data_IF_189293684334
#
_entry.id   IF_189293684334
#
_cell.length_a   1.000
_cell.length_b   1.000
_cell.length_c   1.000
_cell.angle_alpha   90.00
_cell.angle_beta   90.00
_cell.angle_gamma   90.00
#
_symmetry.space_group_name_H-M   'P 1'
#
loop_
_entity.id
_entity.type
_entity.pdbx_description
1 polymer ?
#
# COMPACT_ATOMS: atom_id res chain seq x y z
N UNK A 1 63.47 -19.29 -59.42
CA UNK A 1 62.84 -20.83 -59.74
C UNK A 1 62.34 -21.47 -58.19
N UNK A 2 61.70 -22.38 -58.14
CA UNK A 2 61.71 -23.58 -57.26
C UNK A 2 60.62 -22.88 -56.09
N UNK A 3 59.27 -23.14 -55.68
CA UNK A 3 58.78 -24.67 -55.76
C UNK A 3 57.74 -24.64 -54.82
N UNK A 4 56.42 -24.51 -54.58
CA UNK A 4 55.52 -24.68 -53.92
C UNK A 4 55.10 -26.48 -53.41
N UNK A 5 54.75 -26.47 -52.26
CA UNK A 5 54.14 -27.64 -51.72
C UNK A 5 53.70 -27.76 -50.45
N UNK A 6 53.24 -28.46 -49.36
CA UNK A 6 51.62 -29.06 -49.36
C UNK A 6 51.27 -29.24 -48.57
N UNK A 7 49.96 -29.14 -48.34
CA UNK A 7 49.60 -30.31 -46.67
C UNK A 7 49.77 -30.69 -46.02
N UNK A 8 49.55 -29.73 -44.56
CA UNK A 8 49.20 -30.54 -43.29
C UNK A 8 47.73 -30.40 -42.94
N UNK A 9 46.76 -30.83 -43.10
CA UNK A 9 45.31 -30.52 -42.70
C UNK A 9 45.40 -30.62 -40.52
N UNK A 10 45.11 -29.92 -40.20
CA UNK A 10 44.48 -30.09 -38.92
C UNK A 10 43.58 -29.16 -38.20
N UNK A 11 42.30 -29.95 -38.79
CA UNK A 11 40.88 -28.89 -38.41
C UNK A 11 41.04 -29.21 -36.73
N UNK A 12 41.16 -28.06 -35.83
CA UNK A 12 40.17 -27.99 -34.03
C UNK A 12 39.35 -26.95 -34.34
N UNK A 13 38.27 -27.20 -34.06
CA UNK A 13 36.78 -26.58 -33.78
C UNK A 13 36.96 -25.62 -32.53
N UNK A 14 37.11 -24.65 -32.00
CA UNK A 14 36.69 -23.85 -31.24
C UNK A 14 36.66 -22.35 -31.52
N UNK A 15 35.09 -21.98 -31.33
CA UNK A 15 34.55 -20.97 -30.88
C UNK A 15 34.66 -19.76 -30.92
N UNK A 16 34.52 -18.71 -32.48
CA UNK A 16 34.90 -17.57 -32.46
C UNK A 16 33.70 -17.21 -31.92
N UNK A 17 34.36 -16.50 -30.35
CA UNK A 17 33.41 -15.31 -29.81
C UNK A 17 32.87 -14.30 -30.96
N UNK A 18 32.33 -14.50 -31.54
CA UNK A 18 31.47 -12.95 -32.21
C UNK A 18 30.84 -12.95 -31.97
N UNK A 19 30.39 -12.00 -31.03
CA UNK A 19 29.63 -10.88 -30.41
C UNK A 19 28.20 -11.04 -30.23
N UNK A 20 27.50 -10.90 -29.41
CA UNK A 20 26.35 -9.74 -28.83
C UNK A 20 26.84 -8.91 -27.84
N UNK A 21 27.48 -7.49 -28.58
CA UNK A 21 27.26 -6.40 -27.75
C UNK A 21 25.59 -6.29 -27.24
N UNK A 22 25.65 -6.64 -25.94
CA UNK A 22 24.56 -6.51 -26.22
C UNK A 22 24.17 -4.91 -25.46
N UNK A 23 23.41 -4.49 -27.06
CA UNK A 23 22.81 -2.85 -27.47
C UNK A 23 21.74 -3.23 -27.26
N UNK A 24 21.05 -3.44 -25.79
CA UNK A 24 20.13 -2.76 -24.83
C UNK A 24 20.00 -1.22 -25.19
N UNK A 25 20.24 -0.44 -26.11
CA UNK A 25 19.37 0.65 -26.48
C UNK A 25 18.01 0.49 -27.02
N UNK A 26 17.33 0.50 -25.51
CA UNK A 26 15.89 1.01 -25.77
C UNK A 26 15.78 2.13 -24.58
N UNK A 27 15.59 3.20 -25.10
CA UNK A 27 15.06 4.22 -24.43
C UNK A 27 14.29 3.97 -23.64
N UNK A 28 15.02 4.51 -22.04
CA UNK A 28 13.99 4.38 -20.84
C UNK A 28 13.38 5.81 -21.48
N UNK A 29 11.96 5.85 -21.81
CA UNK A 29 11.46 6.32 -22.49
C UNK A 29 11.40 7.30 -21.24
N UNK A 30 11.38 8.37 -21.57
CA UNK A 30 11.26 9.68 -20.32
C UNK A 30 9.70 9.96 -20.98
N UNK A 31 8.88 8.82 -21.06
CA UNK A 31 7.28 9.32 -20.83
C UNK A 31 6.88 9.25 -19.87
N UNK A 32 6.91 10.38 -19.09
CA UNK A 32 6.22 11.14 -18.31
C UNK A 32 4.58 10.55 -17.99
N UNK A 33 4.55 9.61 -17.30
CA UNK A 33 3.29 9.08 -17.50
C UNK A 33 2.24 10.11 -16.81
N UNK A 34 2.13 10.67 -16.15
CA UNK A 34 1.48 12.07 -15.95
C UNK A 34 2.19 13.63 -15.44
N UNK A 35 1.34 14.41 -15.69
CA UNK A 35 2.79 16.01 -15.03
C UNK A 35 1.91 16.18 -13.88
N UNK A 36 2.20 16.16 -12.98
CA UNK A 36 1.83 16.66 -11.56
C UNK A 36 1.34 17.94 -11.54
N UNK A 37 1.82 18.56 -12.22
CA UNK A 37 1.13 20.43 -12.01
C UNK A 37 -0.12 20.63 -12.90
N UNK A 38 -0.60 19.70 -13.81
CA UNK A 38 -1.63 20.08 -14.83
C UNK A 38 -2.39 18.54 -14.05
N UNK A 39 -2.67 18.03 -13.27
CA UNK A 39 -3.33 16.74 -12.35
C UNK A 39 -4.56 17.96 -11.59
N UNK A 40 -6.05 17.92 -11.94
CA UNK A 40 -7.11 17.87 -10.84
C UNK A 40 -7.66 17.29 -9.69
N UNK A 41 -7.37 16.46 -10.08
CA UNK A 41 -7.96 14.85 -9.66
C UNK A 41 -7.79 13.48 -9.64
N UNK A 42 -7.82 12.45 -8.85
CA UNK A 42 -7.83 10.67 -9.74
C UNK A 42 -9.41 10.72 -9.06
N UNK A 43 -9.63 9.80 -9.41
CA UNK A 43 -11.34 8.96 -9.52
C UNK A 43 -10.63 7.61 -9.61
N UNK A 44 -10.51 6.99 -8.21
CA UNK A 44 -10.18 5.52 -8.32
C UNK A 44 -11.69 4.94 -8.11
N UNK A 45 -11.43 3.61 -9.03
CA UNK A 45 -12.99 2.68 -9.22
C UNK A 45 -12.37 1.06 -9.11
N UNK A 46 -13.14 0.69 -7.54
CA UNK A 46 -12.69 -0.85 -7.79
C UNK A 46 -13.41 -1.94 -8.59
N UNK A 47 -13.09 -3.58 -8.32
CA UNK A 47 -13.68 -3.73 -8.89
C UNK A 47 -15.26 -4.70 -8.53
N UNK A 48 -15.79 -3.84 -7.82
CA UNK A 48 -17.15 -3.78 -7.46
C UNK A 48 -18.28 -2.28 -8.16
N UNK A 49 -17.41 -1.67 -8.62
CA UNK A 49 -17.53 -0.11 -9.60
C UNK A 49 -17.66 0.96 -8.38
N UNK A 50 -17.35 0.63 -7.00
CA UNK A 50 -17.43 1.48 -5.88
C UNK A 50 -16.27 2.38 -6.19
N UNK A 51 -16.52 3.58 -5.78
CA UNK A 51 -15.59 5.24 -6.43
C UNK A 51 -14.93 5.80 -5.38
N UNK A 52 -13.85 6.27 -5.36
CA UNK A 52 -13.27 7.37 -4.74
C UNK A 52 -12.66 8.41 -5.51
N UNK A 53 -13.08 9.76 -4.51
CA UNK A 53 -11.67 10.62 -5.10
C UNK A 53 -10.98 10.86 -4.60
N UNK A 54 -9.90 11.47 -4.86
CA UNK A 54 -8.42 12.48 -4.17
C UNK A 54 -8.54 13.32 -4.93
N UNK A 55 -8.46 14.68 -3.87
CA UNK A 55 -8.42 15.73 -4.11
C UNK A 55 -7.27 16.30 -3.35
N UNK A 56 -6.50 15.48 -1.87
CA UNK A 56 -5.49 16.36 -1.71
C UNK A 56 -4.47 16.02 -2.28
N UNK A 57 -3.69 16.94 -2.52
CA UNK A 57 -1.99 17.06 -2.88
C UNK A 57 -1.32 16.40 -2.90
N UNK A 58 -0.91 15.71 -1.54
CA UNK A 58 0.11 14.95 -1.08
C UNK A 58 -0.35 13.28 -1.43
N UNK A 59 -1.79 12.84 -1.54
CA UNK A 59 -1.83 11.60 -1.97
C UNK A 59 -2.31 11.95 -3.71
N UNK A 60 -2.31 12.68 -4.21
CA UNK A 60 -2.23 13.15 -5.76
C UNK A 60 -0.54 12.89 -5.69
N UNK A 61 -0.01 13.26 -4.94
CA UNK A 61 1.56 13.18 -5.32
C UNK A 61 1.96 12.01 -5.00
N UNK A 62 2.12 11.28 -4.20
CA UNK A 62 2.35 9.34 -3.76
C UNK A 62 1.61 8.76 -4.97
N UNK A 63 0.54 8.95 -5.35
CA UNK A 63 0.18 7.98 -6.74
C UNK A 63 1.09 8.42 -8.10
N UNK A 64 1.47 9.57 -8.01
CA UNK A 64 2.11 10.27 -9.02
C UNK A 64 3.81 9.48 -8.83
N UNK A 65 4.32 9.40 -7.90
CA UNK A 65 5.76 8.90 -7.59
C UNK A 65 5.29 7.20 -7.45
N UNK A 66 4.57 6.45 -6.92
CA UNK A 66 4.87 5.07 -7.11
C UNK A 66 4.38 4.72 -8.44
N UNK A 67 3.59 5.48 -9.91
CA UNK A 67 3.70 5.27 -10.86
C UNK A 67 4.95 5.46 -11.74
N UNK A 68 5.63 6.55 -11.31
CA UNK A 68 6.63 6.69 -11.73
C UNK A 68 8.13 6.38 -11.52
N UNK A 69 8.19 5.64 -10.32
CA UNK A 69 9.04 4.38 -10.22
C UNK A 69 8.61 3.07 -10.69
N UNK A 70 7.67 2.73 -11.42
CA UNK A 70 7.55 1.72 -12.08
C UNK A 70 8.29 1.26 -13.18
N UNK A 71 8.99 0.08 -13.56
CA UNK A 71 9.93 -0.61 -15.07
C UNK A 71 8.78 -0.61 -15.60
N UNK A 72 8.98 -0.35 -17.07
CA UNK A 72 7.90 -0.75 -18.61
C UNK A 72 8.26 -1.68 -18.69
N UNK A 73 7.91 -2.70 -19.40
CA UNK A 73 7.81 -3.95 -19.95
C UNK A 73 6.60 -3.58 -21.49
N UNK A 74 7.29 -4.09 -22.69
CA UNK A 74 6.70 -3.57 -23.56
C UNK A 74 5.78 -5.61 -24.06
N UNK A 75 5.79 -6.10 -23.15
CA UNK A 75 5.43 -7.64 -23.10
C UNK A 75 3.94 -7.64 -23.24
N UNK A 76 3.22 -7.78 -24.26
CA UNK A 76 1.55 -7.91 -24.15
C UNK A 76 1.23 -8.95 -23.10
N UNK A 77 0.69 -8.58 -22.24
CA UNK A 77 -0.17 -9.12 -21.00
C UNK A 77 -1.66 -9.63 -21.58
N UNK A 78 -1.16 -11.17 -21.08
CA UNK A 78 -2.86 -12.49 -21.45
C UNK A 78 -2.85 -12.07 -19.82
N UNK A 79 -3.86 -11.40 -19.23
CA UNK A 79 -4.53 -11.56 -17.57
C UNK A 79 -5.96 -10.85 -17.65
N UNK A 80 -6.13 -11.14 -16.43
CA UNK A 80 -7.52 -11.06 -15.94
C UNK A 80 -8.19 -9.72 -15.87
N UNK A 81 -9.81 -9.23 -15.35
CA UNK A 81 -9.85 -7.54 -15.46
C UNK A 81 -9.19 -6.94 -13.98
N UNK A 82 -8.58 -5.70 -14.24
CA UNK A 82 -8.18 -4.98 -13.24
C UNK A 82 -8.72 -4.99 -11.66
N UNK A 83 -7.97 -4.92 -10.92
CA UNK A 83 -8.73 -4.91 -9.26
C UNK A 83 -9.12 -3.71 -9.01
N UNK A 84 -8.54 -2.29 -10.02
CA UNK A 84 -8.83 -1.00 -10.13
C UNK A 84 -8.76 -0.65 -11.17
N UNK A 85 -9.27 0.72 -11.58
CA UNK A 85 -9.32 1.73 -12.79
C UNK A 85 -8.82 3.09 -11.64
N UNK A 86 -7.62 3.86 -12.18
CA UNK A 86 -7.28 5.05 -11.55
C UNK A 86 -8.06 6.13 -13.51
N UNK A 87 -8.54 7.30 -12.90
CA UNK A 87 -9.25 8.17 -13.95
C UNK A 87 -8.28 9.21 -13.21
N UNK A 88 -7.55 9.99 -14.13
CA UNK A 88 -6.93 11.13 -13.69
C UNK A 88 -7.51 12.37 -14.17
N UNK A 89 -8.30 13.34 -13.36
CA UNK A 89 -8.61 14.49 -14.45
C UNK A 89 -7.62 15.39 -14.64
N UNK A 90 -7.72 16.13 -15.38
CA UNK A 90 -6.12 16.99 -15.91
C UNK A 90 -7.27 18.25 -16.10
N UNK A 91 -6.57 19.30 -15.11
CA UNK A 91 -7.17 20.97 -15.21
C UNK A 91 -7.15 21.33 -17.13
N UNK A 92 -6.39 21.01 -17.83
CA UNK A 92 -6.70 21.08 -19.21
C UNK A 92 -6.49 20.50 -20.55
N UNK A 93 -7.01 19.30 -19.96
CA UNK A 93 -5.85 18.24 -20.65
C UNK A 93 -6.54 16.83 -21.61
N UNK A 94 -8.50 16.53 -20.74
CA UNK A 94 -9.19 15.43 -20.84
C UNK A 94 -8.77 14.83 -19.38
N UNK A 95 -8.66 13.07 -19.62
CA UNK A 95 -7.88 12.70 -18.77
C UNK A 95 -7.33 11.32 -19.05
N UNK A 96 -6.30 10.95 -18.25
CA UNK A 96 -5.49 9.95 -18.46
C UNK A 96 -6.01 8.86 -17.29
N UNK A 97 -6.45 7.22 -17.76
CA UNK A 97 -6.57 6.14 -17.75
C UNK A 97 -5.69 4.79 -17.39
N UNK A 98 -5.70 4.27 -16.03
CA UNK A 98 -4.78 3.35 -15.74
C UNK A 98 -5.95 2.11 -15.44
N UNK A 99 -5.48 1.18 -15.75
CA UNK A 99 -5.56 -0.35 -14.93
C UNK A 99 -4.43 -1.09 -14.47
N UNK A 100 -5.03 -1.20 -13.10
CA UNK A 100 -3.99 -2.16 -11.99
C UNK A 100 -4.56 -3.54 -12.10
N UNK A 101 -3.77 -4.23 -11.40
CA UNK A 101 -3.75 -6.00 -10.93
C UNK A 101 -2.76 -5.18 -9.39
N UNK A 102 -3.44 -5.61 -8.61
CA UNK A 102 -2.15 -5.13 -7.26
C UNK A 102 -3.01 -5.35 -5.36
N UNK A 103 -4.15 -6.35 -5.95
CA UNK A 103 -4.49 -7.00 -4.93
C UNK A 103 -3.93 -8.37 -5.00
N UNK A 104 -3.90 -9.09 -4.01
CA UNK A 104 -2.59 -10.28 -3.06
C UNK A 104 -1.46 -10.46 -3.27
N UNK A 105 -0.71 -11.62 -3.88
CA UNK A 105 0.65 -11.98 -3.98
C UNK A 105 1.24 -11.96 -5.36
N UNK A 106 0.96 -11.13 -6.05
CA UNK A 106 1.28 -10.98 -7.35
C UNK A 106 2.28 -9.54 -7.38
N UNK A 107 2.97 -9.28 -8.22
CA UNK A 107 4.32 -8.82 -8.48
C UNK A 107 3.58 -7.28 -8.38
N UNK A 108 2.64 -6.81 -8.48
CA UNK A 108 1.98 -5.21 -9.10
C UNK A 108 1.97 -4.81 -10.42
N UNK A 109 1.12 -4.46 -11.31
CA UNK A 109 0.86 -4.60 -12.41
C UNK A 109 -0.02 -3.42 -13.08
N UNK A 110 0.45 -2.24 -13.53
CA UNK A 110 -0.51 -1.67 -14.28
C UNK A 110 -0.49 -1.38 -15.55
N UNK A 111 -0.99 -1.16 -16.35
CA UNK A 111 -0.76 -0.21 -17.47
C UNK A 111 -1.57 0.78 -17.76
N UNK A 112 -0.92 1.46 -18.74
CA UNK A 112 -1.94 2.91 -19.13
C UNK A 112 -2.93 2.98 -20.80
N UNK A 113 -4.41 3.25 -20.23
CA UNK A 113 -4.93 3.06 -21.58
C UNK A 113 -3.97 4.20 -22.65
N UNK A 114 -4.41 3.37 -24.04
CA UNK A 114 -3.56 3.97 -25.51
C UNK A 114 -2.32 3.71 -25.35
N UNK A 115 -1.26 3.06 -24.60
CA UNK A 115 -0.04 2.37 -24.65
C UNK A 115 0.16 1.11 -24.45
N UNK A 116 0.55 0.65 -25.39
CA UNK A 116 1.55 -0.87 -25.37
C UNK A 116 2.42 -1.49 -24.89
N UNK A 117 2.06 -2.39 -24.06
CA UNK A 117 2.98 -3.02 -22.94
C UNK A 117 2.48 -2.89 -21.63
N UNK A 118 3.14 -2.88 -20.14
CA UNK A 118 2.83 -2.60 -19.48
C UNK A 118 3.90 -2.09 -18.01
N UNK A 119 4.18 -2.09 -17.06
CA UNK A 119 4.33 -1.35 -15.92
C UNK A 119 4.22 -2.41 -15.03
N UNK A 120 5.60 -2.97 -14.11
CA UNK A 120 5.57 -3.52 -12.69
C UNK A 120 6.26 -2.56 -11.70
N UNK A 121 5.57 -2.66 -10.69
CA UNK A 121 5.56 -1.79 -9.75
C UNK A 121 6.70 -2.19 -8.25
N UNK A 122 7.81 -2.11 -8.12
CA UNK A 122 8.39 -2.43 -6.97
C UNK A 122 7.55 -2.90 -5.90
N UNK A 123 7.68 -3.79 -4.44
CA UNK A 123 6.85 -4.13 -3.83
C UNK A 123 6.12 -2.75 -3.02
N UNK A 124 7.03 -2.01 -2.56
CA UNK A 124 6.77 -0.99 -1.65
C UNK A 124 5.91 0.20 -2.14
N UNK A 125 5.77 0.38 -3.44
CA UNK A 125 5.09 1.13 -4.52
C UNK A 125 3.32 0.30 -4.64
N UNK A 126 3.38 -0.67 -4.75
CA UNK A 126 2.35 -1.48 -4.71
C UNK A 126 1.48 -1.49 -3.34
N UNK A 127 2.44 -1.30 -1.80
CA UNK A 127 1.69 -1.41 -0.59
C UNK A 127 0.88 0.19 -1.03
N UNK A 128 1.84 0.95 -1.43
CA UNK A 128 1.67 2.75 -1.44
C UNK A 128 0.16 2.59 -2.09
N UNK A 129 -0.04 2.38 -3.40
CA UNK A 129 -1.18 2.20 -4.16
C UNK A 129 -2.16 1.86 -3.34
N UNK A 130 -1.77 0.38 -3.00
CA UNK A 130 -2.83 -0.26 -2.33
C UNK A 130 -3.94 0.31 -1.08
N UNK A 131 -3.04 0.70 -0.37
CA UNK A 131 -3.33 1.83 0.69
C UNK A 131 -4.24 2.84 0.20
N UNK A 132 -3.83 3.87 -0.60
CA UNK A 132 -4.40 4.75 -1.74
C UNK A 132 -5.60 4.28 -1.90
N UNK A 133 -5.71 3.26 -2.43
CA UNK A 133 -7.38 3.08 -3.20
C UNK A 133 -7.95 2.14 -2.19
N UNK A 134 -7.76 1.59 -0.94
CA UNK A 134 -8.60 1.17 0.13
C UNK A 134 -8.85 2.37 0.99
N UNK A 135 -8.40 3.59 0.53
CA UNK A 135 -8.50 4.84 1.69
C UNK A 135 -9.67 5.57 1.25
N UNK A 136 -11.16 5.05 1.53
CA UNK A 136 -12.10 6.01 1.92
C UNK A 136 -12.00 7.26 2.93
N UNK A 137 -11.49 8.41 2.52
CA UNK A 137 -11.37 9.49 3.46
C UNK A 137 -10.29 9.86 4.66
N UNK A 138 -9.38 9.56 4.66
CA UNK A 138 -8.34 10.79 5.12
C UNK A 138 -7.28 10.22 6.16
N UNK A 139 -6.22 10.82 5.41
CA UNK A 139 -4.61 10.35 5.53
C UNK A 139 -4.05 9.82 7.19
N UNK A 140 -3.49 8.32 7.42
CA UNK A 140 -2.62 8.49 8.53
C UNK A 140 -1.30 8.40 8.07
N UNK A 141 -0.76 9.26 8.41
CA UNK A 141 1.12 9.47 8.29
C UNK A 141 1.34 8.00 8.81
N UNK A 142 2.07 7.17 8.16
CA UNK A 142 2.92 6.00 8.50
C UNK A 142 4.09 5.98 10.02
N UNK A 143 3.40 6.88 10.86
CA UNK A 143 3.99 7.14 12.14
C UNK A 143 3.85 6.46 13.53
N UNK A 144 3.35 4.55 12.78
CA UNK A 144 3.41 3.89 13.96
C UNK A 144 2.73 3.79 15.15
N UNK A 145 2.43 4.85 16.23
CA UNK A 145 1.51 5.05 17.24
C UNK A 145 1.20 7.10 17.44
N UNK A 146 1.62 7.38 16.76
CA UNK A 146 1.76 8.90 17.11
C UNK A 146 0.23 9.57 16.49
N UNK A 147 -0.35 9.73 18.10
CA UNK A 147 -1.37 10.56 18.21
C UNK A 147 -1.13 11.53 18.77
N UNK A 148 -1.48 12.48 17.84
CA UNK A 148 -0.55 13.81 18.29
C UNK A 148 -1.74 14.89 18.24
N UNK A 149 -2.94 14.86 18.12
CA UNK A 149 -3.59 15.49 18.36
C UNK A 149 -4.86 15.45 19.26
N UNK A 150 -6.13 16.23 19.06
CA UNK A 150 -6.80 16.32 20.21
C UNK A 150 -8.24 15.39 19.03
N UNK A 151 -8.30 14.05 20.12
CA UNK A 151 -9.37 13.09 19.53
C UNK A 151 -10.59 13.57 20.17
N UNK A 152 -11.92 13.86 19.41
CA UNK A 152 -13.01 14.30 19.62
C UNK A 152 -13.99 13.26 19.77
N UNK A 153 -13.53 11.71 19.30
CA UNK A 153 -14.70 10.12 19.68
C UNK A 153 -13.61 9.21 19.12
N UNK A 154 -14.09 8.34 19.71
CA UNK A 154 -13.19 6.60 19.72
C UNK A 154 -14.48 5.85 18.72
N UNK A 155 -14.79 5.31 18.22
CA UNK A 155 -15.61 3.57 17.88
C UNK A 155 -15.07 2.76 18.21
N UNK A 156 -15.46 2.00 18.57
CA UNK A 156 -15.09 0.22 18.60
C UNK A 156 -16.11 -0.60 17.89
N UNK A 157 -15.54 -1.23 17.35
CA UNK A 157 -16.77 -2.69 16.75
C UNK A 157 -15.91 -3.79 16.85
N UNK A 158 -16.48 -5.19 16.60
CA UNK A 158 -15.56 -6.49 16.91
C UNK A 158 -14.84 -6.38 15.27
N UNK A 159 -14.06 -6.77 15.67
CA UNK A 159 -12.78 -7.45 13.89
C UNK A 159 -13.83 -8.56 13.74
N UNK A 160 -13.42 -8.55 12.28
CA UNK A 160 -14.19 -9.63 11.37
C UNK A 160 -12.43 -10.09 10.46
N UNK A 161 -11.60 -9.21 10.36
CA UNK A 161 -9.93 -9.87 10.00
C UNK A 161 -8.73 -8.71 9.92
N UNK A 162 -7.90 -8.89 9.46
CA UNK A 162 -6.87 -8.20 9.74
C UNK A 162 -7.02 -6.89 8.12
N UNK A 163 -6.25 -5.78 8.22
CA UNK A 163 -6.02 -4.68 7.06
C UNK A 163 -7.84 -4.15 6.94
N UNK A 164 -8.53 -4.36 7.33
CA UNK A 164 -9.87 -3.40 7.52
C UNK A 164 -10.60 -3.16 8.93
N UNK A 165 -11.21 -1.96 8.82
CA UNK A 165 -12.00 -2.04 9.68
C UNK A 165 -13.53 -2.18 9.79
N UNK A 166 -14.63 -3.00 10.99
CA UNK A 166 -15.83 -3.27 10.86
C UNK A 166 -16.75 -1.75 10.84
N UNK A 167 -17.42 -2.01 9.83
CA UNK A 167 -18.25 -0.45 9.90
C UNK A 167 -19.55 -1.13 10.91
N UNK A 168 -19.76 -2.12 11.81
CA UNK A 168 -20.88 -2.43 12.62
C UNK A 168 -20.20 -1.84 14.11
N UNK A 169 -20.38 -0.69 14.34
CA UNK A 169 -20.12 0.10 15.37
C UNK A 169 -20.95 -0.45 17.14
N UNK A 170 -20.11 -0.92 17.29
CA UNK A 170 -20.68 -1.77 18.91
C UNK A 170 -20.72 -0.65 19.54
N UNK A 171 -19.65 0.35 20.04
CA UNK A 171 -19.65 1.71 21.34
C UNK A 171 -18.71 2.58 20.55
N UNK A 172 -19.29 3.55 21.02
CA UNK A 172 -19.20 5.30 20.51
C UNK A 172 -18.60 5.95 22.15
N UNK A 173 -17.75 6.66 22.25
CA UNK A 173 -17.29 7.45 22.98
C UNK A 173 -16.92 9.07 22.81
N UNK A 174 -17.23 9.60 23.19
CA UNK A 174 -17.32 11.38 23.23
C UNK A 174 -16.74 12.15 24.46
N UNK A 175 -16.68 10.93 25.64
CA UNK A 175 -17.01 11.97 26.94
C UNK A 175 -15.02 12.04 27.56
N UNK A 176 -14.57 12.86 28.00
CA UNK A 176 -13.40 13.08 28.12
C UNK A 176 -12.75 12.20 28.60
N UNK A 177 -13.17 11.15 29.68
CA UNK A 177 -12.48 10.50 30.55
C UNK A 177 -12.31 9.02 29.95
N UNK A 178 -13.24 8.46 28.81
CA UNK A 178 -12.92 7.30 27.97
C UNK A 178 -11.94 7.81 27.03
N UNK A 179 -11.96 8.81 26.28
CA UNK A 179 -11.05 9.20 25.19
C UNK A 179 -9.87 9.28 25.85
N UNK A 180 -9.39 9.88 27.08
CA UNK A 180 -7.94 10.20 27.58
C UNK A 180 -7.64 8.48 27.79
N UNK A 181 -8.67 7.42 28.41
CA UNK A 181 -8.07 6.42 28.66
C UNK A 181 -7.50 5.83 27.48
N UNK A 182 -8.28 5.54 26.29
CA UNK A 182 -7.91 4.65 25.28
C UNK A 182 -7.25 5.65 24.91
N UNK A 183 -6.45 6.77 24.82
CA UNK A 183 -5.86 7.48 24.12
C UNK A 183 -4.31 6.84 24.64
N UNK A 184 -4.42 7.39 26.03
CA UNK A 184 -3.31 6.87 26.71
C UNK A 184 -2.72 5.68 26.73
N UNK A 185 -3.95 4.42 27.13
CA UNK A 185 -3.50 2.83 26.42
C UNK A 185 -3.01 2.74 25.06
N UNK A 186 -2.91 3.65 24.19
CA UNK A 186 -2.41 3.33 22.49
C UNK A 186 -1.07 4.19 22.74
N UNK A 187 -0.73 5.28 23.35
CA UNK A 187 0.35 6.20 23.29
C UNK A 187 1.57 5.37 24.37
N UNK A 188 1.02 4.47 24.99
CA UNK A 188 1.73 4.12 26.06
C UNK A 188 2.39 2.99 25.64
N UNK A 189 2.09 1.99 24.66
CA UNK A 189 1.73 0.79 24.18
C UNK A 189 3.78 0.74 23.60
N UNK A 190 4.15 -0.58 23.74
CA UNK A 190 5.56 -0.82 23.48
C UNK A 190 5.52 -1.74 22.22
N UNK A 191 6.26 -1.01 21.76
CA UNK A 191 6.46 -2.06 20.51
C UNK A 191 7.25 -3.60 20.21
N UNK A 192 6.48 -4.28 19.67
CA UNK A 192 6.99 -5.61 19.75
C UNK A 192 8.10 -6.09 18.85
N UNK A 193 9.63 -6.71 19.33
CA UNK A 193 10.34 -7.41 18.49
C UNK A 193 9.72 -8.24 17.53
N UNK A 194 10.47 -7.95 16.19
CA UNK A 194 10.17 -9.18 15.12
C UNK A 194 8.57 -9.04 14.30
N UNK A 195 8.28 -9.91 13.80
CA UNK A 195 6.75 -9.96 12.71
C UNK A 195 6.36 -10.96 13.32
N UNK A 196 5.25 -10.40 13.46
CA UNK A 196 4.06 -10.79 14.25
C UNK A 196 3.12 -11.77 13.80
N UNK A 197 3.09 -12.91 13.98
CA UNK A 197 1.65 -14.05 13.74
C UNK A 197 0.73 -13.89 14.32
N UNK A 198 -0.63 -13.45 14.31
CA UNK A 198 -1.41 -13.52 15.07
C UNK A 198 -2.98 -13.86 14.67
N UNK A 199 -3.57 -14.05 15.57
CA UNK A 199 -5.45 -14.47 15.13
C UNK A 199 -5.25 -13.26 15.28
N UNK A 200 -7.11 -13.39 14.56
CA UNK A 200 -8.34 -12.61 14.14
C UNK A 200 -8.47 -11.30 15.55
N UNK A 201 -8.26 -9.96 15.28
CA UNK A 201 -8.01 -9.53 16.41
C UNK A 201 -9.42 -9.31 16.97
N UNK A 202 -9.85 -8.81 18.07
CA UNK A 202 -11.35 -8.59 18.69
C UNK A 202 -11.94 -7.64 18.74
N UNK A 203 -11.36 -6.79 18.50
CA UNK A 203 -11.52 -5.59 18.31
C UNK A 203 -11.50 -4.45 17.07
N UNK A 204 -11.70 -3.68 16.31
CA UNK A 204 -11.01 -2.52 15.58
C UNK A 204 -11.81 -0.70 16.32
N UNK A 205 -10.70 -0.30 16.69
CA UNK A 205 -10.63 0.67 17.34
C UNK A 205 -10.37 1.84 16.45
N UNK A 206 -11.53 3.21 16.29
CA UNK A 206 -10.95 4.34 15.54
C UNK A 206 -11.33 5.69 16.04
N UNK A 207 -10.06 6.39 16.30
CA UNK A 207 -10.11 7.50 16.83
C UNK A 207 -10.08 8.78 15.92
N UNK A 208 -10.88 9.30 16.14
CA UNK A 208 -11.16 10.58 15.33
C UNK A 208 -11.22 12.02 15.97
N UNK A 209 -10.07 12.75 15.10
CA UNK A 209 -10.24 13.69 15.66
C UNK A 209 -10.72 14.85 14.38
N UNK A 210 -10.20 16.59 14.35
CA UNK A 210 -10.93 17.11 13.11
C UNK A 210 -10.51 16.89 11.98
N UNK A 211 -9.10 16.60 12.22
CA UNK A 211 -8.46 16.31 10.47
C UNK A 211 -7.59 14.97 9.77
N UNK A 212 -8.15 14.10 11.27
CA UNK A 212 -7.29 12.67 10.97
C UNK A 212 -8.41 11.40 11.71
N UNK A 213 -8.39 10.37 11.26
CA UNK A 213 -8.85 9.31 11.94
C UNK A 213 -7.64 8.29 12.16
N UNK A 214 -7.40 7.28 13.12
CA UNK A 214 -6.19 6.53 13.26
C UNK A 214 -7.07 5.47 13.59
N UNK A 215 -6.47 4.38 13.03
CA UNK A 215 -7.37 3.18 12.86
C UNK A 215 -6.36 1.67 13.71
N UNK A 216 -7.01 1.21 14.43
CA UNK A 216 -6.01 0.04 15.28
C UNK A 216 -6.75 -1.35 15.39
N UNK A 217 -6.24 -2.31 15.16
CA UNK A 217 -6.89 -3.59 15.50
C UNK A 217 -6.07 -3.62 16.99
N UNK A 218 -7.07 -4.30 17.90
CA UNK A 218 -6.94 -4.56 19.27
C UNK A 218 -7.32 -6.13 19.61
N UNK A 219 -6.79 -6.69 20.07
CA UNK A 219 -6.41 -8.13 21.12
C UNK A 219 -6.63 -7.88 22.27
N UNK A 220 -8.04 -7.80 23.26
CA UNK A 220 -8.21 -7.89 23.98
C UNK A 220 -9.61 -8.83 24.24
N UNK A 221 -9.67 -9.78 25.50
CA UNK A 221 -10.58 -10.87 26.02
C UNK A 221 -10.67 -10.44 27.64
N UNK A 222 -11.77 -11.44 28.15
CA UNK A 222 -11.62 -11.01 29.66
C UNK A 222 -10.57 -11.78 30.44
N UNK A 223 -9.87 -12.72 29.88
CA UNK A 223 -8.34 -13.66 30.39
C UNK A 223 -7.20 -13.03 29.42
N UNK A 224 -7.05 -12.02 29.03
CA UNK A 224 -5.50 -11.05 28.63
C UNK A 224 -4.88 -10.52 30.29
N UNK A 225 -3.80 -11.26 30.55
CA UNK A 225 -3.29 -10.59 30.95
C UNK A 225 -2.72 -8.87 30.76
N UNK A 226 -2.04 -9.16 29.44
CA UNK A 226 -1.84 -8.27 28.17
C UNK A 226 -2.49 -7.94 27.05
N UNK A 227 -3.11 -6.88 26.85
CA UNK A 227 -3.66 -7.13 25.35
C UNK A 227 -2.36 -6.33 24.42
N UNK A 228 -2.68 -6.31 23.25
CA UNK A 228 -2.34 -6.01 21.87
C UNK A 228 -2.74 -4.99 21.06
N UNK A 229 -2.51 -4.41 20.58
CA UNK A 229 -2.68 -3.22 19.27
C UNK A 229 -1.93 -2.85 18.04
N UNK A 230 -2.40 -3.11 17.53
CA UNK A 230 -1.45 -2.93 15.49
C UNK A 230 -2.44 -1.93 14.90
N UNK A 231 -1.69 -1.03 13.99
CA UNK A 231 -2.38 -0.14 13.59
C UNK A 231 -2.45 -1.04 11.96
N UNK A 232 -4.18 -1.02 11.56
CA UNK A 232 -4.99 -1.67 10.61
C UNK A 232 -4.07 -1.57 9.33
N UNK A 233 -3.40 -0.65 9.10
CA UNK A 233 -2.60 -0.36 7.41
C UNK A 233 -1.40 -0.80 7.58
N UNK A 234 -0.50 -1.31 8.97
CA UNK A 234 0.51 -1.09 8.94
C UNK A 234 0.62 -3.03 10.02
N UNK A 235 0.36 -4.05 9.18
CA UNK A 235 0.38 -5.38 10.16
C UNK A 235 1.26 -5.94 10.69
N UNK A 236 2.60 -5.44 10.56
CA UNK A 236 3.72 -6.32 10.03
C UNK A 236 4.58 -6.13 11.67
N UNK A 237 4.11 -4.54 12.53
CA UNK A 237 4.28 -4.03 13.63
C UNK A 237 3.08 -4.50 14.99
N UNK A 238 3.13 -4.92 15.98
CA UNK A 238 2.21 -4.44 17.08
C UNK A 238 3.03 -4.30 18.30
N UNK A 239 2.00 -3.92 19.26
CA UNK A 239 2.14 -3.26 20.52
C UNK A 239 1.65 -3.49 21.74
N UNK A 240 2.33 -3.94 22.62
CA UNK A 240 2.03 -4.72 23.49
C UNK A 240 1.40 -3.21 24.80
N UNK A 241 -0.10 -3.63 25.14
CA UNK A 241 -0.70 -2.73 26.02
C UNK A 241 -0.11 -2.89 27.66
N UNK A 242 0.26 -2.09 28.31
CA UNK A 242 0.63 -2.02 29.92
C UNK A 242 -0.66 -2.86 30.43
N UNK A 243 -0.23 -4.01 31.50
CA UNK A 243 -1.11 -4.49 32.52
C UNK A 243 -2.43 -3.78 32.78
N UNK A 244 -2.12 -2.42 33.37
CA UNK A 244 -2.84 -1.55 33.98
C UNK A 244 -3.89 -1.02 32.91
N UNK A 245 -3.32 -0.56 31.49
CA UNK A 245 -4.23 -0.21 30.37
C UNK A 245 -5.10 -1.60 29.87
N UNK A 246 -4.49 -2.59 30.09
CA UNK A 246 -5.24 -3.41 29.59
C UNK A 246 -6.56 -4.23 30.61
N UNK A 247 -6.26 -3.95 31.72
CA UNK A 247 -7.40 -3.81 33.05
C UNK A 247 -7.99 -2.94 32.84
N UNK A 248 -8.24 -1.43 32.29
CA UNK A 248 -8.83 -0.49 32.43
C UNK A 248 -9.66 -0.42 30.93
N UNK A 249 -9.36 -1.06 29.63
CA UNK A 249 -10.11 -1.36 28.39
C UNK A 249 -10.69 -2.61 28.61
N UNK A 250 -10.12 -3.07 29.42
CA UNK A 250 -11.70 -4.74 29.58
C UNK A 250 -12.94 -4.30 30.54
N UNK A 251 -12.79 -3.45 30.79
CA UNK A 251 -14.20 -2.52 31.87
C UNK A 251 -15.02 -2.05 30.94
N UNK A 252 -14.37 -1.25 29.82
CA UNK A 252 -15.11 -0.65 28.76
C UNK A 252 -15.71 -1.52 27.84
N UNK A 253 -14.48 -2.31 27.15
CA UNK A 253 -15.20 -3.18 25.94
C UNK A 253 -16.31 -4.19 25.70
N UNK A 254 -16.31 -4.74 27.44
CA UNK A 254 -17.18 -6.04 27.61
C UNK A 254 -18.25 -5.33 28.00
#
# INVERSE_FOLDING_TARGET
MKRINLLALLAVISVIIVGCINTGNKDKGNQTLIDLSSVHSITIQNDSGESMAITDNNLIEQFNEAIHTADYDSAKLDIAAPDYEATVEMKNKGNEKFSFWIKGENHGLFTKSGQNGHYKLPETEKVVLLHLFQSNEQQVEADNLKIDEEIKRITVAKSLAHGSVNANIKAEYIDHESIETIVRAIRTAVQMPGNLNTATPNYDVVLISNNNKYAFHLWINETSEQGMVMNVNETSTGYTLTKESTAELKTRFQ
#
